data_IF_714947057193
#
_entry.id   IF_714947057193
#
_cell.length_a   1.000
_cell.length_b   1.000
_cell.length_c   1.000
_cell.angle_alpha   90.00
_cell.angle_beta   90.00
_cell.angle_gamma   90.00
#
_symmetry.space_group_name_H-M   'P 1'
#
loop_
_entity.id
_entity.type
_entity.pdbx_description
1 polymer ?
#
# COMPACT_ATOMS: atom_id res chain seq x y z
N UNK A 1 46.00 -23.85 54.88
CA UNK A 1 45.55 -24.22 52.98
C UNK A 1 44.63 -24.58 52.88
N UNK A 2 44.21 -25.60 52.91
CA UNK A 2 42.38 -26.10 52.99
C UNK A 2 41.44 -25.86 53.42
N UNK A 3 41.79 -24.90 54.79
CA UNK A 3 40.61 -24.73 55.38
C UNK A 3 40.15 -23.16 54.35
N UNK A 4 41.24 -22.53 53.71
CA UNK A 4 40.73 -21.12 52.80
C UNK A 4 39.76 -21.26 51.91
N UNK A 5 40.71 -22.81 50.97
CA UNK A 5 39.89 -22.76 49.49
C UNK A 5 38.43 -22.53 49.77
N UNK A 6 37.86 -23.36 50.83
CA UNK A 6 36.32 -23.59 50.37
C UNK A 6 36.15 -22.00 50.57
N UNK A 7 36.79 -20.93 51.53
CA UNK A 7 35.55 -19.73 51.56
C UNK A 7 36.34 -18.89 50.18
N UNK A 8 37.63 -18.84 49.42
CA UNK A 8 37.89 -18.34 48.22
C UNK A 8 37.27 -18.82 47.32
N UNK A 9 36.66 -20.12 47.00
CA UNK A 9 35.62 -20.92 45.70
C UNK A 9 34.59 -20.06 46.04
N UNK A 10 33.84 -19.64 47.35
CA UNK A 10 32.79 -19.20 47.57
C UNK A 10 32.85 -17.65 46.98
N UNK A 11 33.62 -16.91 47.24
CA UNK A 11 33.82 -15.54 47.32
C UNK A 11 33.80 -15.79 45.49
N UNK A 12 34.81 -16.37 44.41
CA UNK A 12 34.71 -16.27 43.44
C UNK A 12 33.20 -16.65 42.71
N UNK A 13 32.19 -17.70 43.15
CA UNK A 13 31.10 -18.15 43.09
C UNK A 13 30.51 -16.52 43.18
N UNK A 14 30.02 -16.30 44.14
CA UNK A 14 29.64 -14.97 44.70
C UNK A 14 29.94 -13.75 43.50
N UNK A 15 31.04 -13.53 43.30
CA UNK A 15 31.45 -12.38 42.59
C UNK A 15 30.94 -13.04 41.07
N UNK A 16 31.21 -14.39 40.66
CA UNK A 16 30.81 -14.65 38.99
C UNK A 16 29.56 -14.21 38.89
N UNK A 17 28.69 -14.96 39.71
CA UNK A 17 26.86 -15.08 40.27
C UNK A 17 26.44 -13.37 39.71
N UNK A 18 27.17 -12.05 40.53
CA UNK A 18 27.15 -11.06 40.44
C UNK A 18 27.47 -10.28 39.03
N UNK A 19 28.35 -10.97 38.36
CA UNK A 19 29.00 -10.68 36.72
C UNK A 19 27.95 -11.08 36.33
N UNK A 20 27.47 -12.21 36.24
CA UNK A 20 26.78 -13.46 35.03
C UNK A 20 25.16 -12.36 35.40
N UNK A 21 24.73 -12.03 36.27
CA UNK A 21 23.42 -11.59 36.45
C UNK A 21 23.53 -10.05 35.78
N UNK A 22 24.99 -9.05 35.84
CA UNK A 22 24.87 -8.15 35.21
C UNK A 22 25.12 -8.27 33.85
N UNK A 23 25.84 -9.11 33.36
CA UNK A 23 25.92 -9.63 31.92
C UNK A 23 24.08 -9.85 31.34
N UNK A 24 23.98 -11.05 32.17
CA UNK A 24 22.46 -11.13 31.79
C UNK A 24 21.79 -10.10 31.41
N UNK A 25 21.53 -9.46 32.29
CA UNK A 25 21.22 -7.90 32.26
C UNK A 25 21.50 -6.92 31.37
N UNK A 26 22.35 -7.19 30.76
CA UNK A 26 22.79 -6.10 29.65
C UNK A 26 22.57 -6.59 28.33
N UNK A 27 22.43 -7.80 28.18
CA UNK A 27 21.89 -8.69 26.81
C UNK A 27 20.46 -8.98 26.81
N UNK A 28 19.92 -9.20 27.69
CA UNK A 28 17.85 -8.92 27.78
C UNK A 28 17.60 -7.37 27.33
N UNK A 29 18.38 -6.35 28.00
CA UNK A 29 18.31 -5.05 27.86
C UNK A 29 18.22 -4.59 26.03
N UNK A 30 19.59 -5.17 25.34
CA UNK A 30 20.15 -5.23 24.46
C UNK A 30 18.99 -6.15 23.45
N UNK A 31 18.96 -7.55 23.64
CA UNK A 31 17.77 -8.18 23.03
C UNK A 31 16.03 -7.83 22.66
N UNK A 32 15.85 -6.50 24.05
CA UNK A 32 14.58 -5.98 24.09
C UNK A 32 14.49 -5.01 22.98
N UNK A 33 15.61 -4.36 22.73
CA UNK A 33 15.92 -2.97 22.37
C UNK A 33 15.95 -3.49 20.44
N UNK A 34 16.76 -4.47 20.62
CA UNK A 34 16.63 -5.14 18.87
C UNK A 34 15.11 -5.74 18.50
N UNK A 35 14.64 -6.27 19.68
CA UNK A 35 13.09 -6.78 19.24
C UNK A 35 12.16 -5.87 19.36
N UNK A 36 12.26 -5.17 19.27
CA UNK A 36 11.07 -3.41 19.59
C UNK A 36 11.60 -2.67 18.02
N UNK A 37 12.76 -2.91 18.09
CA UNK A 37 12.90 -1.97 16.57
C UNK A 37 12.71 -2.93 15.61
N UNK A 38 12.95 -4.32 15.17
CA UNK A 38 12.47 -5.30 14.68
C UNK A 38 10.94 -5.50 14.32
N UNK A 39 10.03 -5.02 15.78
CA UNK A 39 8.55 -5.30 15.25
C UNK A 39 8.25 -4.10 14.95
N UNK A 40 9.00 -2.81 15.26
CA UNK A 40 8.86 -1.64 14.60
C UNK A 40 8.68 -1.76 13.64
N UNK A 41 9.68 -1.84 12.49
CA UNK A 41 10.38 -2.44 11.06
C UNK A 41 9.04 -2.91 10.72
N UNK A 42 8.44 -4.18 10.93
CA UNK A 42 7.41 -5.21 10.32
C UNK A 42 6.15 -4.49 10.50
N UNK A 43 6.09 -3.34 11.33
CA UNK A 43 4.63 -2.91 11.86
C UNK A 43 3.96 -1.75 10.20
N UNK A 44 5.73 -1.02 10.13
CA UNK A 44 5.63 -0.09 9.16
C UNK A 44 5.67 -1.17 7.98
N UNK A 45 6.03 -2.01 7.59
CA UNK A 45 5.87 -2.48 6.03
C UNK A 45 4.64 -3.37 6.44
N UNK A 46 3.99 -3.63 7.30
CA UNK A 46 2.54 -4.19 6.88
C UNK A 46 1.62 -3.30 6.96
N UNK A 47 1.66 -1.86 7.33
CA UNK A 47 1.14 -0.96 7.48
C UNK A 47 1.33 -0.49 5.45
N UNK A 48 2.31 -0.62 4.76
CA UNK A 48 2.94 0.13 3.78
C UNK A 48 2.19 -1.28 2.59
N UNK A 49 2.18 -2.11 3.12
CA UNK A 49 1.70 -3.18 2.52
C UNK A 49 -0.15 -3.20 2.53
N UNK A 50 -0.58 -2.64 3.66
CA UNK A 50 -2.06 -2.54 3.71
C UNK A 50 -2.44 -1.57 2.70
N UNK A 51 -1.83 -0.32 2.64
CA UNK A 51 -1.97 0.64 1.35
C UNK A 51 -1.68 0.63 -0.06
N UNK A 52 -0.95 -0.46 0.04
CA UNK A 52 -0.96 -0.89 -1.34
C UNK A 52 -1.62 -1.95 -1.80
N UNK A 53 -2.30 -2.32 -1.33
CA UNK A 53 -3.90 -3.72 -1.57
C UNK A 53 -4.82 -2.82 -1.81
N UNK A 54 -5.04 -1.46 -0.68
CA UNK A 54 -6.52 -0.35 -0.65
C UNK A 54 -6.28 0.29 -1.78
N UNK A 55 -4.66 0.61 -2.29
CA UNK A 55 -4.80 1.25 -3.75
C UNK A 55 -5.39 0.42 -4.75
N UNK A 56 -4.48 -0.39 -4.97
CA UNK A 56 -5.06 -1.58 -6.01
C UNK A 56 -6.99 -1.53 -5.91
N UNK A 57 -7.55 -1.98 -4.83
CA UNK A 57 -8.59 -2.51 -4.71
C UNK A 57 -9.55 -1.23 -4.62
N UNK A 58 -9.15 -0.15 -4.66
CA UNK A 58 -9.93 1.19 -5.17
C UNK A 58 -9.95 1.44 -6.31
N UNK A 59 -8.35 1.34 -7.28
CA UNK A 59 -8.91 1.40 -8.43
C UNK A 59 -9.51 0.35 -9.18
N UNK A 60 -9.77 -0.77 -9.06
CA UNK A 60 -10.26 -2.04 -10.04
C UNK A 60 -12.32 -1.39 -9.07
N UNK A 61 -12.35 -1.14 -7.74
CA UNK A 61 -13.99 -0.88 -7.66
C UNK A 61 -14.06 0.15 -8.58
N UNK A 62 -13.27 1.26 -8.81
CA UNK A 62 -13.83 2.73 -9.41
C UNK A 62 -13.59 1.78 -11.23
N UNK A 63 -13.17 1.37 -11.54
CA UNK A 63 -13.63 0.49 -12.96
C UNK A 63 -14.63 -0.07 -12.95
N UNK A 64 -14.86 -0.91 -11.82
CA UNK A 64 -16.26 -1.36 -11.77
C UNK A 64 -17.70 -0.73 -11.57
N UNK A 65 -17.58 0.20 -10.39
CA UNK A 65 -18.04 1.29 -10.55
C UNK A 65 -18.86 2.14 -11.78
N UNK A 66 -18.23 2.48 -12.45
CA UNK A 66 -17.92 3.37 -13.91
C UNK A 66 -18.55 2.44 -14.86
N UNK A 67 -18.19 1.67 -15.10
CA UNK A 67 -18.97 0.72 -15.96
C UNK A 67 -20.09 -0.09 -15.57
N UNK A 68 -20.67 0.01 -14.60
CA UNK A 68 -21.95 -0.54 -13.87
C UNK A 68 -23.01 0.68 -13.62
N UNK A 69 -22.35 1.97 -13.58
CA UNK A 69 -22.95 3.15 -13.57
C UNK A 69 -23.37 3.42 -12.06
N UNK A 70 -22.80 3.01 -11.56
CA UNK A 70 -23.02 3.15 -10.02
C UNK A 70 -22.58 4.51 -9.81
N UNK A 71 -23.30 5.09 -8.86
CA UNK A 71 -23.23 6.48 -8.19
C UNK A 71 -21.95 6.49 -7.02
N UNK A 72 -20.85 6.70 -7.50
CA UNK A 72 -19.56 6.25 -6.37
C UNK A 72 -19.39 7.71 -5.40
N UNK A 73 -19.38 7.57 -3.83
CA UNK A 73 -18.80 8.68 -3.00
C UNK A 73 -17.40 8.28 -3.47
N UNK A 74 -16.75 8.69 -4.76
CA UNK A 74 -15.60 9.01 -4.70
C UNK A 74 -14.36 9.83 -4.55
N UNK A 75 -14.87 10.99 -4.27
CA UNK A 75 -14.43 12.52 -3.21
C UNK A 75 -14.02 11.57 -1.83
N UNK A 76 -14.99 11.27 -1.17
CA UNK A 76 -14.44 10.73 0.37
C UNK A 76 -12.82 9.40 0.32
N UNK A 77 -13.55 8.64 -0.55
CA UNK A 77 -12.48 7.35 -1.06
C UNK A 77 -11.21 7.58 -1.17
N UNK A 78 -11.07 8.32 -2.32
CA UNK A 78 -9.95 9.33 -2.57
C UNK A 78 -8.87 9.80 -1.80
N UNK A 79 -9.99 11.20 -1.26
CA UNK A 79 -9.50 12.04 -0.21
C UNK A 79 -8.46 11.10 1.06
N UNK A 80 -8.65 10.03 1.52
CA UNK A 80 -8.70 9.93 2.57
C UNK A 80 -7.24 8.75 2.22
N UNK A 81 -7.30 8.21 1.07
CA UNK A 81 -6.51 7.31 0.15
C UNK A 81 -5.28 7.99 -0.10
N UNK A 82 -5.35 9.41 -0.72
CA UNK A 82 -4.06 10.71 -1.38
C UNK A 82 -3.50 10.72 -0.28
N UNK A 83 -4.13 10.80 1.12
CA UNK A 83 -3.53 11.25 2.58
C UNK A 83 -2.59 9.71 2.89
N UNK A 84 -3.13 8.96 3.32
CA UNK A 84 -2.27 8.13 3.43
C UNK A 84 -1.10 7.62 2.65
N UNK A 85 -1.23 7.56 1.33
CA UNK A 85 -0.41 7.64 0.32
C UNK A 85 0.77 8.65 0.23
N UNK A 86 0.31 10.06 0.48
CA UNK A 86 1.60 10.73 1.25
C UNK A 86 1.55 10.70 2.23
N UNK A 87 1.55 10.40 3.56
CA UNK A 87 2.51 9.85 4.19
C UNK A 87 3.31 8.37 4.39
N UNK A 88 3.05 7.69 4.20
CA UNK A 88 3.41 6.55 3.95
C UNK A 88 4.13 6.19 2.79
N UNK A 89 4.13 6.25 1.51
CA UNK A 89 4.60 5.70 0.33
C UNK A 89 5.66 6.42 -0.22
N UNK A 90 6.99 6.38 -0.78
CA UNK A 90 7.81 6.82 -1.27
C UNK A 90 7.17 8.00 -2.41
N UNK A 91 8.06 8.88 -2.38
CA UNK A 91 7.97 10.06 -3.45
C UNK A 91 7.91 9.46 -5.06
N UNK A 92 7.97 8.94 -5.24
CA UNK A 92 8.17 8.06 -5.99
C UNK A 92 6.59 7.36 -6.80
N UNK A 93 6.36 6.54 -5.26
CA UNK A 93 5.02 6.05 -5.82
C UNK A 93 3.98 6.62 -5.74
N UNK A 94 3.89 8.45 -4.45
CA UNK A 94 3.11 9.20 -4.79
C UNK A 94 2.62 9.75 -5.86
N UNK A 95 3.75 10.37 -6.46
CA UNK A 95 4.31 10.98 -8.21
C UNK A 95 3.03 9.96 -8.91
N UNK A 96 3.53 8.30 -8.93
CA UNK A 96 2.34 7.50 -9.79
C UNK A 96 0.80 7.77 -9.66
N UNK A 97 0.85 7.42 -8.49
CA UNK A 97 -0.21 7.50 -7.79
C UNK A 97 -1.24 8.36 -8.13
N UNK A 98 -0.77 9.80 -8.08
CA UNK A 98 -1.60 11.19 -8.53
C UNK A 98 -1.60 11.00 -9.90
N UNK A 99 -0.54 10.35 -10.89
CA UNK A 99 -0.88 10.33 -12.29
C UNK A 99 -1.82 9.48 -12.87
N UNK A 100 -2.39 8.47 -12.12
CA UNK A 100 -3.28 7.09 -12.38
C UNK A 100 -4.51 8.00 -11.90
N UNK A 101 -4.53 8.71 -10.66
CA UNK A 101 -5.46 8.85 -10.67
C UNK A 101 -6.05 10.64 -11.36
N UNK A 102 -5.21 10.91 -11.94
CA UNK A 102 -5.36 12.11 -12.89
C UNK A 102 -6.09 11.29 -14.23
N UNK A 103 -5.30 10.29 -14.91
CA UNK A 103 -5.72 10.01 -15.73
C UNK A 103 -7.12 9.13 -15.96
N UNK A 104 -7.54 8.34 -14.97
CA UNK A 104 -8.99 7.65 -14.41
C UNK A 104 -10.10 9.22 -14.41
N UNK A 105 -9.24 10.04 -14.06
CA UNK A 105 -10.54 11.01 -14.27
C UNK A 105 -10.76 12.11 -15.95
N UNK A 106 -10.02 11.77 -16.11
CA UNK A 106 -9.82 11.73 -17.96
C UNK A 106 -10.57 10.82 -18.68
N UNK A 107 -10.42 9.52 -18.18
CA UNK A 107 -10.71 8.58 -18.43
C UNK A 107 -12.55 8.06 -18.12
N UNK A 108 -12.95 8.16 -17.33
CA UNK A 108 -14.12 7.82 -16.55
C UNK A 108 -15.45 8.48 -17.46
N UNK A 109 -15.30 10.34 -17.75
CA UNK A 109 -16.33 10.87 -18.42
C UNK A 109 -16.23 10.12 -20.00
N UNK A 110 -15.36 10.34 -20.38
CA UNK A 110 -15.05 9.32 -21.94
C UNK A 110 -15.97 8.21 -21.84
N UNK A 111 -16.14 7.64 -21.00
CA UNK A 111 -16.67 6.17 -20.63
C UNK A 111 -17.88 6.36 -20.79
N UNK A 112 -18.45 6.90 -19.92
CA UNK A 112 -19.64 7.04 -19.66
C UNK A 112 -20.87 7.69 -20.66
N UNK A 113 -19.79 8.73 -21.76
CA UNK A 113 -20.13 9.28 -22.90
C UNK A 113 -20.34 8.24 -24.17
N UNK A 114 -19.06 7.75 -24.41
CA UNK A 114 -18.95 6.45 -25.17
C UNK A 114 -19.83 5.24 -25.10
N UNK A 115 -20.33 4.92 -23.72
CA UNK A 115 -21.37 4.25 -23.40
C UNK A 115 -22.43 4.75 -22.41
N UNK A 116 -23.35 5.60 -22.90
CA UNK A 116 -24.23 5.96 -21.87
C UNK A 116 -24.83 4.66 -21.11
N UNK A 117 -25.29 5.11 -20.06
CA UNK A 117 -26.16 4.40 -19.42
C UNK A 117 -27.55 4.04 -19.78
N UNK A 118 -27.92 2.55 -19.71
CA UNK A 118 -29.63 1.97 -20.23
C UNK A 118 -30.63 3.04 -19.22
N UNK A 119 -31.78 3.78 -20.40
CA UNK A 119 -32.57 4.39 -20.25
C UNK A 119 -33.86 3.17 -19.73
N UNK A 120 -34.40 2.92 -18.61
CA UNK A 120 -35.06 1.72 -18.38
C UNK A 120 -34.92 0.47 -18.77
N UNK A 121 -33.55 0.03 -19.13
CA UNK A 121 -33.01 -1.32 -19.63
C UNK A 121 -32.90 -1.04 -20.76
N UNK A 122 -33.05 -0.45 -21.43
CA UNK A 122 -32.99 -0.40 -23.03
C UNK A 122 -32.06 0.35 -23.32
N UNK A 123 -31.23 0.03 -24.51
CA UNK A 123 -30.09 1.12 -25.07
C UNK A 123 -30.55 1.69 -25.91
N UNK A 124 -31.07 3.01 -26.27
CA UNK A 124 -31.49 3.48 -27.15
C UNK A 124 -30.46 3.81 -28.28
N UNK A 125 -30.41 3.17 -29.14
CA UNK A 125 -29.82 3.09 -30.46
C UNK A 125 -30.38 4.24 -31.31
N UNK A 126 -29.64 5.30 -30.87
CA UNK A 126 -29.84 6.23 -32.26
C UNK A 126 -29.15 6.16 -33.60
N UNK A 127 -30.02 6.97 -34.88
CA UNK A 127 -28.84 5.81 -36.11
C UNK A 127 -29.21 8.36 -36.43
N UNK A 128 -27.88 8.52 -36.79
CA UNK A 128 -26.18 8.21 -36.64
C UNK A 128 -26.34 8.06 -35.01
N UNK A 129 -25.41 7.36 -34.60
CA UNK A 129 -25.35 6.84 -32.95
C UNK A 129 -23.73 8.00 -32.97
N UNK A 130 -24.95 9.16 -31.77
CA UNK A 130 -23.99 10.14 -31.49
C UNK A 130 -22.77 9.74 -30.60
N UNK A 131 -23.00 8.61 -30.26
CA UNK A 131 -21.55 8.04 -29.01
C UNK A 131 -20.44 7.67 -29.98
N UNK A 132 -20.36 7.41 -31.45
CA UNK A 132 -19.45 6.72 -32.27
C UNK A 132 -18.21 7.69 -31.86
N UNK A 133 -17.94 9.21 -31.81
CA UNK A 133 -17.05 9.94 -31.63
C UNK A 133 -16.46 10.02 -30.30
N UNK A 134 -16.77 9.38 -29.55
CA UNK A 134 -16.63 8.89 -28.14
C UNK A 134 -15.39 7.88 -27.97
N UNK A 135 -15.79 6.55 -28.77
CA UNK A 135 -15.26 5.14 -28.77
C UNK A 135 -13.62 5.41 -28.58
N UNK A 136 -13.27 6.06 -29.59
CA UNK A 136 -11.60 5.89 -30.17
C UNK A 136 -10.98 7.08 -28.89
N UNK A 137 -11.64 7.79 -28.58
CA UNK A 137 -10.96 8.83 -27.53
C UNK A 137 -10.90 7.99 -26.33
N UNK A 138 -12.19 7.55 -25.83
CA UNK A 138 -11.71 6.34 -24.44
C UNK A 138 -10.99 5.27 -24.52
N UNK A 139 -11.24 5.01 -25.79
CA UNK A 139 -10.27 3.27 -25.81
C UNK A 139 -8.34 4.09 -26.27
N UNK A 140 -8.14 5.00 -26.35
CA UNK A 140 -6.71 5.86 -26.17
C UNK A 140 -6.69 6.12 -25.16
N UNK A 141 -7.38 6.66 -23.83
CA UNK A 141 -7.68 7.18 -22.72
C UNK A 141 -7.66 5.94 -21.84
N UNK A 142 -8.15 4.71 -21.96
CA UNK A 142 -8.13 3.37 -21.23
C UNK A 142 -7.09 3.12 -21.11
N UNK A 143 -6.23 2.72 -22.39
CA UNK A 143 -4.83 2.37 -22.68
C UNK A 143 -3.77 2.67 -21.46
N UNK A 144 -4.00 4.26 -21.67
CA UNK A 144 -2.94 5.14 -21.15
C UNK A 144 -2.92 5.17 -19.88
N UNK A 145 -4.33 4.50 -19.41
CA UNK A 145 -4.59 4.93 -18.09
C UNK A 145 -4.24 3.53 -17.08
N UNK A 146 -4.53 2.47 -17.91
CA UNK A 146 -4.52 1.34 -17.59
C UNK A 146 -3.04 0.77 -17.46
N UNK A 147 -2.20 1.11 -18.53
CA UNK A 147 -0.52 1.33 -18.50
C UNK A 147 -0.11 1.43 -17.25
N UNK A 148 -0.40 3.02 -17.17
CA UNK A 148 0.30 3.69 -15.76
C UNK A 148 -0.26 2.93 -14.45
N UNK A 149 -1.56 2.73 -14.73
CA UNK A 149 -1.95 1.86 -13.25
C UNK A 149 -0.82 0.37 -12.84
N UNK A 150 -0.79 -0.73 -14.33
CA UNK A 150 -0.07 -1.25 -14.37
C UNK A 150 1.52 -1.58 -13.80
N UNK A 151 1.74 -0.11 -14.22
CA UNK A 151 3.34 0.53 -13.88
C UNK A 151 3.26 0.97 -12.45
N UNK A 152 2.25 1.08 -11.84
CA UNK A 152 1.97 2.23 -10.65
C UNK A 152 2.17 0.58 -9.93
N UNK A 153 1.38 -0.46 -9.91
CA UNK A 153 1.41 -1.98 -9.09
C UNK A 153 2.73 -2.32 -9.21
N UNK A 154 3.54 -1.79 -10.82
CA UNK A 154 5.12 -2.54 -10.55
C UNK A 154 6.16 -1.91 -9.67
N UNK A 155 5.73 -0.67 -9.62
CA UNK A 155 6.54 0.13 -8.27
C UNK A 155 6.17 -0.17 -6.99
N UNK A 156 4.92 -0.59 -6.69
CA UNK A 156 4.41 -0.63 -5.25
C UNK A 156 5.03 -1.88 -4.88
N UNK A 157 4.82 -2.97 -5.80
CA UNK A 157 5.86 -4.80 -5.42
C UNK A 157 6.99 -4.51 -5.30
N UNK A 158 8.05 -3.17 -5.96
CA UNK A 158 9.10 -2.95 -5.87
C UNK A 158 9.30 -2.26 -4.25
N UNK A 159 9.25 -1.37 -4.52
CA UNK A 159 9.03 -0.85 -2.93
C UNK A 159 8.61 -1.84 -1.53
N UNK A 160 7.72 -2.92 -1.61
CA UNK A 160 7.51 -4.05 -0.86
C UNK A 160 8.74 -4.85 -0.66
N UNK A 161 9.75 -5.03 -1.68
CA UNK A 161 10.89 -6.19 -1.94
C UNK A 161 10.39 -7.50 -2.24
N UNK A 162 9.20 -7.08 -2.96
CA UNK A 162 8.80 -8.30 -3.66
C UNK A 162 9.24 -8.03 -5.45
N UNK A 163 10.58 -8.24 -5.59
CA UNK A 163 11.04 -8.40 -6.91
C UNK A 163 10.33 -9.32 -7.68
N UNK A 164 10.08 -8.99 -9.00
CA UNK A 164 9.59 -9.92 -9.93
C UNK A 164 10.52 -9.71 -11.03
#
# INVERSE_FOLDING_TARGET
MKEYVPIIVSVIAGMFALWSAVFTWRLKQASDKRMRELSKEEAAHNELKALYVKIHETFEDLIKESRNYKKSDLNSRFSTLTAEVGLLASTEVVGRYHRVADLYQEWAPLYLKAYPAPKNGVLLIQSPDPTLKYKEPEKEAYDRFYEEYSNLIKSLRGEIGVNT
#
